data_IF_936071216733
#
_entry.id   IF_936071216733
#
_cell.length_a   1.000
_cell.length_b   1.000
_cell.length_c   1.000
_cell.angle_alpha   90.00
_cell.angle_beta   90.00
_cell.angle_gamma   90.00
#
_symmetry.space_group_name_H-M   'P 1'
#
loop_
_entity.id
_entity.type
_entity.pdbx_description
1 polymer ?
#
# COMPACT_ATOMS: atom_id res chain seq x y z
N UNK A 1 17.41 -29.32 -39.79
CA UNK A 1 17.47 -29.37 -38.55
C UNK A 1 17.81 -27.71 -38.47
N UNK A 2 16.79 -26.95 -37.75
CA UNK A 2 16.79 -25.68 -37.47
C UNK A 2 16.82 -25.59 -36.28
N UNK A 3 18.03 -24.97 -35.44
CA UNK A 3 18.00 -24.64 -34.22
C UNK A 3 17.09 -23.80 -33.96
N UNK A 4 16.39 -24.24 -32.86
CA UNK A 4 15.25 -23.32 -31.77
C UNK A 4 15.48 -22.58 -30.07
N UNK A 5 16.80 -22.17 -30.33
CA UNK A 5 17.07 -21.77 -29.34
C UNK A 5 17.25 -20.50 -29.04
N UNK A 6 16.30 -19.67 -29.28
CA UNK A 6 16.45 -18.10 -29.00
C UNK A 6 15.33 -17.99 -27.26
N UNK A 7 15.71 -18.00 -26.07
CA UNK A 7 15.19 -17.95 -25.03
C UNK A 7 15.05 -17.01 -24.54
N UNK A 8 13.19 -16.54 -24.78
CA UNK A 8 12.61 -14.76 -24.72
C UNK A 8 12.87 -14.62 -23.21
N UNK A 9 13.69 -13.34 -23.00
CA UNK A 9 14.00 -12.86 -21.63
C UNK A 9 12.17 -12.26 -21.36
N UNK A 10 11.97 -12.87 -19.74
CA UNK A 10 10.82 -12.93 -19.50
C UNK A 10 10.35 -11.25 -19.21
N UNK A 11 9.29 -10.72 -19.08
CA UNK A 11 8.75 -9.25 -18.82
C UNK A 11 9.32 -8.85 -17.43
N UNK A 12 9.52 -9.78 -16.81
CA UNK A 12 10.28 -10.04 -15.37
C UNK A 12 11.33 -9.59 -15.13
N UNK A 13 12.28 -10.42 -16.32
CA UNK A 13 13.82 -10.13 -16.19
C UNK A 13 14.31 -9.24 -16.85
N UNK A 14 13.25 -8.26 -17.84
CA UNK A 14 13.19 -7.19 -18.60
C UNK A 14 13.20 -5.99 -17.43
N UNK A 15 12.69 -5.82 -16.77
CA UNK A 15 12.50 -5.18 -15.29
C UNK A 15 13.27 -5.38 -14.88
N UNK A 16 13.74 -6.59 -14.25
CA UNK A 16 15.30 -6.75 -13.47
C UNK A 16 16.68 -5.94 -14.03
N UNK A 17 16.43 -6.15 -15.18
CA UNK A 17 17.56 -5.57 -16.05
C UNK A 17 17.46 -4.13 -15.85
N UNK A 18 16.34 -3.53 -16.19
CA UNK A 18 16.04 -1.88 -16.15
C UNK A 18 16.50 -1.47 -15.15
N UNK A 19 15.68 -2.56 -13.86
CA UNK A 19 16.03 -1.96 -12.52
C UNK A 19 17.70 -1.68 -12.20
N UNK A 20 19.06 -2.66 -13.24
CA UNK A 20 19.99 -2.60 -12.82
C UNK A 20 20.72 -1.22 -13.59
N UNK A 21 19.92 -1.00 -14.31
CA UNK A 21 21.05 0.58 -15.59
C UNK A 21 20.46 2.01 -15.12
N UNK A 22 19.31 2.37 -13.56
CA UNK A 22 19.51 3.24 -13.27
C UNK A 22 20.39 3.63 -11.32
N UNK A 23 21.43 2.89 -11.62
CA UNK A 23 22.13 2.72 -10.44
C UNK A 23 23.31 3.80 -10.43
N UNK A 24 23.23 4.68 -9.26
CA UNK A 24 24.73 5.71 -9.17
C UNK A 24 25.56 4.98 -8.69
N UNK A 25 26.78 5.22 -8.95
CA UNK A 25 28.08 4.87 -8.39
C UNK A 25 28.43 5.60 -7.13
N UNK A 26 27.66 5.32 -6.07
CA UNK A 26 27.73 6.08 -4.82
C UNK A 26 27.55 5.47 -3.39
N UNK A 27 28.82 5.27 -2.44
CA UNK A 27 28.31 4.60 -1.56
C UNK A 27 27.99 5.94 -0.01
N UNK A 28 26.49 5.74 0.14
CA UNK A 28 25.82 5.78 1.23
C UNK A 28 26.07 5.74 2.90
N UNK A 29 26.10 6.55 3.61
CA UNK A 29 26.10 5.89 4.81
C UNK A 29 25.16 6.38 6.16
N UNK A 30 24.28 6.09 6.32
CA UNK A 30 23.43 6.49 7.47
C UNK A 30 23.97 5.93 9.45
N UNK A 31 24.04 7.24 9.77
CA UNK A 31 24.70 7.35 11.35
C UNK A 31 24.32 7.88 12.05
N UNK A 32 24.39 8.09 13.75
CA UNK A 32 24.08 9.14 14.40
C UNK A 32 23.05 8.84 14.73
N UNK A 33 22.09 7.93 14.46
CA UNK A 33 20.87 7.27 15.28
C UNK A 33 20.33 6.06 15.68
N UNK A 34 19.22 5.31 15.03
CA UNK A 34 19.08 4.72 15.32
C UNK A 34 18.03 4.20 14.60
N UNK A 35 18.16 2.36 13.95
CA UNK A 35 17.91 2.17 12.91
C UNK A 35 16.22 0.71 13.19
N UNK A 36 14.96 1.08 12.84
CA UNK A 36 14.14 1.00 13.49
C UNK A 36 14.08 -0.98 12.44
N UNK A 37 14.37 -2.17 13.44
CA UNK A 37 14.37 -3.34 12.16
C UNK A 37 12.86 -3.87 12.79
N UNK A 38 12.18 -4.80 11.78
CA UNK A 38 11.23 -5.63 12.03
C UNK A 38 11.25 -6.40 13.56
N UNK A 39 12.16 -6.81 14.22
CA UNK A 39 11.88 -6.93 15.64
C UNK A 39 12.82 -6.52 16.70
N UNK A 40 12.58 -5.11 16.84
CA UNK A 40 13.34 -3.98 17.56
C UNK A 40 14.17 -3.02 16.51
N UNK A 41 14.84 -2.02 17.72
CA UNK A 41 15.53 -0.97 17.71
C UNK A 41 16.90 -1.35 17.96
N UNK A 42 17.71 -0.66 16.75
CA UNK A 42 19.27 -0.87 16.66
C UNK A 42 19.71 0.65 16.78
N UNK A 43 20.15 1.13 18.31
CA UNK A 43 20.67 2.51 18.47
C UNK A 43 22.19 2.51 17.84
N UNK A 44 22.71 3.61 18.07
CA UNK A 44 24.20 3.63 17.32
C UNK A 44 24.11 3.11 15.81
N UNK A 45 23.14 2.90 15.18
CA UNK A 45 23.19 2.51 13.67
C UNK A 45 23.95 2.80 13.24
N UNK A 46 24.78 2.33 12.07
CA UNK A 46 25.54 2.06 10.89
C UNK A 46 24.67 1.45 10.18
N UNK A 47 23.97 1.92 8.81
CA UNK A 47 23.61 1.28 7.61
C UNK A 47 24.48 2.01 6.35
N UNK A 48 24.89 1.15 5.50
CA UNK A 48 25.80 1.01 4.16
C UNK A 48 24.85 0.78 3.56
N UNK A 49 24.80 2.06 2.54
CA UNK A 49 24.27 1.48 0.82
C UNK A 49 25.20 1.81 -0.36
N UNK A 50 25.11 0.70 -1.35
CA UNK A 50 26.04 0.76 -2.47
C UNK A 50 25.06 0.19 -3.89
N UNK A 51 25.45 1.08 -4.95
CA UNK A 51 24.65 0.52 -5.89
C UNK A 51 22.88 0.38 -6.07
N UNK A 52 22.40 1.36 -4.85
CA UNK A 52 20.95 1.09 -4.71
C UNK A 52 20.86 0.04 -3.79
N UNK A 53 21.36 -0.56 -3.13
CA UNK A 53 21.31 -1.76 -2.02
C UNK A 53 22.13 -1.38 -0.62
N UNK A 54 21.22 -1.80 0.12
CA UNK A 54 21.69 -1.77 1.67
C UNK A 54 22.65 -2.97 1.69
N UNK A 55 24.01 -2.93 1.86
CA UNK A 55 25.22 -3.56 2.05
C UNK A 55 25.69 -3.78 3.46
N UNK A 56 25.10 -3.17 4.48
CA UNK A 56 25.28 -3.23 5.65
C UNK A 56 24.72 -2.30 6.73
N UNK A 57 24.02 -3.37 7.72
CA UNK A 57 22.99 -2.84 9.10
C UNK A 57 23.82 -3.23 10.14
N UNK A 58 23.86 -2.47 10.97
CA UNK A 58 25.16 -2.82 12.31
C UNK A 58 24.77 -1.55 13.69
N UNK A 59 25.14 -2.25 14.33
CA UNK A 59 25.41 -1.21 15.72
C UNK A 59 27.03 -0.81 15.80
N UNK A 60 26.93 0.35 15.98
CA UNK A 60 28.89 0.76 15.89
C UNK A 60 29.69 0.34 16.81
N UNK A 61 30.42 -0.16 16.55
CA UNK A 61 31.61 -1.03 17.13
C UNK A 61 30.91 -2.77 17.43
N UNK A 62 30.04 -3.13 16.65
CA UNK A 62 29.78 -4.45 16.81
C UNK A 62 31.23 -5.00 15.31
N UNK A 63 30.91 -6.21 15.35
CA UNK A 63 32.13 -7.15 14.21
C UNK A 63 31.47 -6.79 13.30
N UNK A 64 30.41 -6.47 12.73
CA UNK A 64 29.84 -6.15 11.58
C UNK A 64 30.20 -4.43 11.23
N UNK A 65 30.57 -3.75 12.07
CA UNK A 65 30.34 -2.50 11.98
C UNK A 65 31.63 -1.96 10.75
N UNK A 66 31.55 -1.44 10.20
CA UNK A 66 32.51 -0.83 8.90
C UNK A 66 32.54 0.49 8.88
N UNK A 67 32.15 1.47 9.79
CA UNK A 67 32.35 2.33 10.36
C UNK A 67 33.68 2.69 10.17
N UNK A 68 34.59 2.09 10.79
CA UNK A 68 36.20 2.40 10.39
C UNK A 68 37.24 2.17 8.95
N UNK A 69 36.25 1.98 7.57
CA UNK A 69 36.28 1.73 6.64
C UNK A 69 35.80 2.26 5.53
N UNK A 70 35.23 3.41 5.79
CA UNK A 70 34.13 4.55 5.28
C UNK A 70 34.95 4.97 3.99
N UNK A 71 34.65 4.72 2.70
CA UNK A 71 35.33 5.49 1.44
C UNK A 71 35.31 6.82 1.67
N UNK A 72 36.15 6.94 1.28
CA UNK A 72 36.64 8.84 0.83
C UNK A 72 35.81 9.21 0.39
N UNK A 73 35.06 9.08 -0.84
CA UNK A 73 33.69 9.68 -1.59
C UNK A 73 32.44 8.98 -0.59
N UNK A 74 32.34 8.72 0.26
CA UNK A 74 31.05 8.32 0.48
C UNK A 74 30.40 9.48 0.86
N UNK A 75 29.15 9.43 0.94
CA UNK A 75 27.93 10.47 1.43
C UNK A 75 27.52 9.97 2.77
N UNK A 76 27.82 11.17 3.55
CA UNK A 76 27.23 10.92 5.05
C UNK A 76 25.98 11.26 5.40
N UNK A 77 24.89 10.66 5.92
CA UNK A 77 23.78 11.08 6.34
C UNK A 77 23.57 11.18 7.73
N UNK A 78 24.17 12.19 8.72
CA UNK A 78 23.84 12.29 9.87
C UNK A 78 22.55 12.25 10.39
N UNK A 79 22.12 11.16 11.13
CA UNK A 79 20.54 11.10 11.52
C UNK A 79 20.10 11.79 12.95
N UNK A 80 21.30 12.25 13.33
CA UNK A 80 20.52 13.54 14.52
C UNK A 80 20.23 13.16 15.72
N UNK A 81 20.36 11.62 15.84
CA UNK A 81 19.72 11.07 16.72
C UNK A 81 18.40 10.94 16.69
N UNK A 82 17.55 11.08 15.03
CA UNK A 82 16.36 10.52 14.87
C UNK A 82 16.54 8.64 14.42
N UNK A 83 15.96 8.58 13.52
CA UNK A 83 15.35 7.31 13.10
C UNK A 83 16.07 7.35 11.74
N UNK A 84 16.11 5.76 11.39
CA UNK A 84 15.98 5.40 9.49
C UNK A 84 15.41 4.39 9.93
N UNK A 85 14.16 4.36 8.90
CA UNK A 85 13.60 2.95 8.71
C UNK A 85 13.32 2.38 7.21
N UNK A 86 12.91 1.18 6.84
CA UNK A 86 12.87 1.26 5.30
C UNK A 86 11.71 1.96 4.88
N UNK A 87 11.53 2.10 3.42
CA UNK A 87 10.99 2.74 2.91
C UNK A 87 9.32 2.20 3.18
N UNK A 88 8.19 3.16 3.44
CA UNK A 88 7.25 3.38 3.53
C UNK A 88 6.45 2.18 2.36
N UNK A 89 5.16 1.26 2.21
CA UNK A 89 4.61 0.52 1.41
C UNK A 89 3.01 0.89 1.40
N UNK A 90 3.01 1.35 0.31
CA UNK A 90 1.40 1.60 0.61
C UNK A 90 0.55 1.30 -0.17
N UNK A 91 -0.29 -0.09 -0.07
CA UNK A 91 -0.99 -1.00 -0.93
C UNK A 91 -2.36 -0.65 -1.11
N UNK A 92 -2.93 0.43 -0.49
CA UNK A 92 -4.18 0.71 -0.77
C UNK A 92 -4.18 2.91 -0.67
N UNK A 93 -3.79 3.06 -1.61
CA UNK A 93 -3.79 4.63 -2.51
C UNK A 93 -4.50 5.21 -3.63
N UNK A 94 -5.45 6.26 -3.61
CA UNK A 94 -6.31 6.48 -4.90
C UNK A 94 -6.13 7.83 -5.30
N UNK A 95 -5.11 8.62 -4.78
CA UNK A 95 -4.44 9.71 -5.52
C UNK A 95 -3.52 10.53 -4.30
N UNK A 96 -3.03 12.01 -4.54
CA UNK A 96 -2.63 12.95 -3.89
C UNK A 96 -2.35 13.79 -4.81
N UNK A 97 -1.79 15.24 -4.22
CA UNK A 97 -1.31 16.77 -4.75
C UNK A 97 -2.30 16.83 -5.81
N UNK A 98 -3.85 16.41 -5.51
CA UNK A 98 -4.35 17.16 -6.88
C UNK A 98 -4.65 16.33 -7.91
N UNK A 99 -4.14 15.09 -7.93
CA UNK A 99 -4.63 13.82 -8.60
C UNK A 99 -4.82 12.90 -8.26
N UNK A 100 -5.52 12.23 -8.96
CA UNK A 100 -6.31 10.63 -8.80
C UNK A 100 -5.52 9.73 -9.85
N UNK A 101 -5.57 8.68 -9.50
CA UNK A 101 -5.10 7.41 -10.43
C UNK A 101 -6.04 7.45 -11.50
N UNK A 102 -7.36 7.11 -10.97
CA UNK A 102 -8.58 7.48 -11.81
C UNK A 102 -9.06 8.45 -12.98
N UNK A 103 -7.55 8.90 -12.99
CA UNK A 103 -7.37 10.71 -13.95
C UNK A 103 -6.97 9.85 -15.54
N UNK A 104 -5.97 8.75 -14.92
CA UNK A 104 -5.90 7.73 -16.22
C UNK A 104 -4.60 8.63 -16.78
N UNK A 105 -3.86 9.03 -16.29
CA UNK A 105 -2.78 9.96 -17.28
C UNK A 105 -1.78 9.64 -16.68
N UNK A 106 -0.27 10.13 -17.09
CA UNK A 106 0.98 9.16 -16.66
C UNK A 106 1.24 10.60 -15.75
N UNK A 107 1.22 11.43 -16.23
CA UNK A 107 1.01 12.86 -15.51
C UNK A 107 0.15 12.51 -13.82
N UNK A 108 -0.94 12.46 -13.64
CA UNK A 108 -1.96 12.09 -12.92
C UNK A 108 -1.35 10.82 -11.89
N UNK A 109 -0.52 9.85 -11.96
CA UNK A 109 -0.02 8.88 -11.68
C UNK A 109 1.61 9.61 -10.71
N UNK A 110 2.16 9.86 -11.89
CA UNK A 110 3.60 10.72 -11.23
C UNK A 110 3.35 11.88 -10.25
N UNK A 111 2.55 12.64 -10.51
CA UNK A 111 1.95 13.36 -9.30
C UNK A 111 1.70 12.99 -7.99
N UNK A 112 0.65 11.56 -8.28
CA UNK A 112 0.37 11.38 -6.88
C UNK A 112 1.71 10.66 -5.96
N UNK A 113 2.40 9.61 -7.66
CA UNK A 113 3.58 9.32 -7.02
C UNK A 113 4.37 10.19 -5.81
N UNK A 114 4.92 11.23 -6.63
CA UNK A 114 5.95 12.77 -5.88
C UNK A 114 5.26 12.68 -4.86
N UNK A 115 3.83 13.54 -4.44
CA UNK A 115 3.49 13.35 -3.36
C UNK A 115 3.94 12.67 -2.28
N UNK A 116 3.41 11.46 -2.36
CA UNK A 116 3.48 10.15 -1.63
C UNK A 116 5.42 10.14 -1.10
N UNK A 117 5.99 9.78 -2.05
CA UNK A 117 7.20 9.98 -1.55
C UNK A 117 7.68 11.47 -0.89
N UNK A 118 7.09 12.46 -1.10
CA UNK A 118 7.34 13.18 0.67
C UNK A 118 7.22 12.82 1.56
N UNK A 119 6.19 12.13 1.96
CA UNK A 119 5.40 11.21 3.05
C UNK A 119 6.36 9.82 3.50
N UNK A 120 7.34 9.73 2.42
CA UNK A 120 8.29 8.53 2.91
C UNK A 120 7.54 7.32 2.25
N UNK A 121 6.57 7.05 1.31
CA UNK A 121 6.42 6.08 0.92
C UNK A 121 6.95 6.07 -0.57
N UNK A 122 7.89 4.93 -0.34
CA UNK A 122 8.59 4.38 -1.42
C UNK A 122 8.45 3.54 -2.72
N UNK A 123 7.30 2.88 -2.02
CA UNK A 123 6.80 2.01 -2.99
C UNK A 123 4.88 1.98 -2.85
N UNK A 124 4.51 2.38 -3.71
CA UNK A 124 2.78 2.26 -3.74
C UNK A 124 2.13 1.34 -5.04
N UNK A 125 0.81 0.60 -4.10
CA UNK A 125 0.00 0.15 -5.08
C UNK A 125 -1.64 1.08 -5.98
N UNK A 126 -0.96 1.89 -6.93
CA UNK A 126 -2.43 2.46 -7.21
C UNK A 126 -3.43 1.78 -7.13
N UNK A 127 -4.85 2.46 -6.76
CA UNK A 127 -6.04 1.71 -6.35
C UNK A 127 -6.59 2.27 -7.30
N UNK A 128 -7.84 1.59 -8.09
CA UNK A 128 -8.95 1.90 -8.85
C UNK A 128 -10.09 2.56 -7.62
N UNK A 129 -11.00 2.69 -7.97
CA UNK A 129 -12.01 3.36 -7.42
C UNK A 129 -13.62 2.48 -8.77
N UNK A 130 -14.53 2.29 -7.81
CA UNK A 130 -15.86 2.33 -8.74
C UNK A 130 -15.26 2.84 -10.19
N UNK A 131 -15.74 2.45 -11.53
CA UNK A 131 -15.61 2.96 -12.77
C UNK A 131 -16.03 1.83 -13.66
N UNK A 132 -16.57 2.39 -14.91
CA UNK A 132 -16.93 1.46 -16.20
C UNK A 132 -15.29 0.82 -16.63
N UNK A 133 -15.16 -0.26 -17.20
CA UNK A 133 -14.29 -0.80 -17.97
C UNK A 133 -13.53 -0.12 -18.69
N UNK A 134 -13.67 0.85 -19.41
CA UNK A 134 -12.72 1.77 -20.33
C UNK A 134 -11.97 2.70 -19.21
N UNK A 135 -12.67 3.16 -18.11
CA UNK A 135 -11.68 4.18 -17.22
C UNK A 135 -11.07 3.34 -16.66
N UNK A 136 -11.36 2.04 -15.86
CA UNK A 136 -10.22 1.12 -15.48
C UNK A 136 -9.07 1.00 -16.09
N UNK A 137 -9.49 0.45 -17.63
CA UNK A 137 -8.27 -0.18 -18.72
C UNK A 137 -7.10 1.49 -18.81
N UNK A 138 -7.71 2.43 -18.82
CA UNK A 138 -6.96 3.61 -19.30
C UNK A 138 -5.89 3.89 -17.49
N UNK A 139 -6.56 3.74 -16.61
CA UNK A 139 -5.42 3.79 -15.57
C UNK A 139 -4.81 2.85 -15.39
N UNK A 140 -5.09 1.83 -15.61
CA UNK A 140 -4.15 0.52 -15.98
C UNK A 140 -3.23 0.73 -17.13
N UNK A 141 -3.48 1.19 -18.10
CA UNK A 141 -2.36 1.49 -18.98
C UNK A 141 -1.25 2.90 -18.50
N UNK A 142 -2.08 3.87 -17.82
CA UNK A 142 -1.21 5.02 -17.26
C UNK A 142 -0.03 4.45 -16.49
N UNK A 143 -0.34 3.78 -15.55
CA UNK A 143 0.01 3.30 -14.47
C UNK A 143 1.63 2.36 -14.93
N UNK A 144 1.06 1.32 -16.03
CA UNK A 144 2.13 0.49 -16.89
C UNK A 144 3.17 1.49 -17.75
N UNK A 145 2.58 2.66 -17.84
CA UNK A 145 3.62 3.38 -18.77
C UNK A 145 4.80 3.90 -17.91
N UNK A 146 3.98 4.58 -16.10
CA UNK A 146 4.57 5.48 -15.34
C UNK A 146 5.38 4.41 -14.81
N UNK A 147 5.21 3.70 -14.40
CA UNK A 147 6.07 2.19 -14.04
C UNK A 147 7.20 1.53 -14.94
N UNK A 148 7.24 1.60 -16.00
CA UNK A 148 8.36 1.13 -17.52
C UNK A 148 8.94 2.37 -17.13
N UNK A 149 8.72 3.69 -17.31
CA UNK A 149 9.62 4.74 -17.55
C UNK A 149 10.30 5.72 -16.04
N UNK A 150 10.42 4.52 -14.92
CA UNK A 150 10.19 5.09 -14.04
C UNK A 150 11.75 5.92 -13.35
N UNK A 151 11.99 6.60 -12.75
CA UNK A 151 13.35 7.27 -12.37
C UNK A 151 13.20 7.50 -10.91
N UNK A 152 13.79 8.03 -10.11
CA UNK A 152 13.29 8.64 -8.39
C UNK A 152 13.14 9.79 -8.46
N UNK A 153 13.23 10.46 -9.75
CA UNK A 153 12.56 12.30 -9.43
C UNK A 153 10.87 11.98 -10.20
N UNK A 154 10.36 10.80 -10.58
CA UNK A 154 9.25 10.30 -10.21
C UNK A 154 8.97 10.19 -8.87
N UNK A 155 9.15 10.08 -7.76
CA UNK A 155 8.79 9.55 -6.82
C UNK A 155 8.64 8.05 -6.14
N UNK A 156 7.42 7.43 -5.54
CA UNK A 156 6.96 7.00 -5.12
C UNK A 156 7.72 5.18 -6.18
N UNK A 157 8.27 4.20 -6.20
CA UNK A 157 7.82 2.98 -7.42
C UNK A 157 6.06 2.72 -7.53
N UNK A 158 6.10 2.19 -8.60
CA UNK A 158 4.90 1.43 -8.52
C UNK A 158 5.14 0.07 -8.45
N UNK A 159 4.69 -0.72 -7.36
CA UNK A 159 4.71 -2.41 -7.08
C UNK A 159 3.61 -3.31 -8.12
N UNK A 160 2.59 -2.09 -8.43
CA UNK A 160 1.60 -3.41 -9.37
C UNK A 160 0.18 -2.78 -8.83
N UNK A 161 -0.40 -2.83 -9.70
CA UNK A 161 -1.93 -1.89 -9.21
C UNK A 161 -2.53 -2.78 -8.38
N UNK A 162 -3.54 -2.02 -7.10
CA UNK A 162 -4.93 -3.04 -6.73
C UNK A 162 -5.82 -2.43 -7.28
N UNK A 163 -6.38 -3.74 -7.61
CA UNK A 163 -8.03 -3.54 -8.80
C UNK A 163 -8.93 -3.36 -8.04
N UNK A 164 -9.36 -2.46 -7.25
CA UNK A 164 -10.16 -1.82 -6.29
C UNK A 164 -11.42 -1.87 -6.76
N UNK A 165 -12.67 -2.32 -6.24
CA UNK A 165 -14.32 -2.09 -7.47
C UNK A 165 -13.92 -2.45 -8.74
N UNK A 166 -14.75 -2.40 -9.69
CA UNK A 166 -16.23 -1.88 -9.48
C UNK A 166 -17.09 -3.36 -8.51
N UNK A 167 -16.44 -4.08 -8.33
CA UNK A 167 -16.87 -5.40 -7.84
C UNK A 167 -17.67 -5.00 -6.52
N UNK A 168 -18.11 -4.62 -5.91
CA UNK A 168 -18.67 -4.55 -4.56
C UNK A 168 -19.95 -4.12 -4.28
N UNK A 169 -20.63 -4.65 -3.28
CA UNK A 169 -21.97 -4.73 -2.67
C UNK A 169 -22.47 -3.10 -2.58
N UNK A 170 -23.77 -2.91 -3.40
CA UNK A 170 -24.09 -1.21 -2.96
C UNK A 170 -24.95 -0.84 -2.11
N UNK A 171 -24.99 -1.52 -1.54
CA UNK A 171 -25.21 -1.13 0.15
C UNK A 171 -23.87 -1.23 0.81
N UNK A 172 -22.47 -1.54 0.39
CA UNK A 172 -21.46 -0.90 1.30
C UNK A 172 -20.50 0.29 0.35
N UNK A 173 -20.73 0.68 -0.54
CA UNK A 173 -20.07 1.74 -1.25
C UNK A 173 -19.35 2.82 -0.56
N UNK A 174 -19.61 3.45 0.28
CA UNK A 174 -19.15 4.34 1.24
C UNK A 174 -19.15 5.25 -0.22
N UNK A 175 -17.98 6.17 -0.06
CA UNK A 175 -17.86 7.39 -0.79
C UNK A 175 -17.92 7.26 -2.76
N UNK A 176 -17.99 5.94 -2.66
CA UNK A 176 -18.04 5.19 -4.40
C UNK A 176 -19.49 5.36 -5.19
N UNK A 177 -19.51 5.52 -6.21
CA UNK A 177 -20.62 5.85 -7.08
C UNK A 177 -21.26 4.31 -7.30
N UNK A 178 -22.28 3.48 -6.35
CA UNK A 178 -23.08 2.57 -6.70
C UNK A 178 -23.70 2.54 -7.86
N UNK A 179 -23.71 3.29 -8.73
CA UNK A 179 -24.08 3.19 -10.40
C UNK A 179 -23.31 2.16 -10.93
N UNK A 180 -22.02 2.51 -11.17
CA UNK A 180 -21.53 1.38 -11.57
C UNK A 180 -20.70 0.11 -10.63
N UNK A 181 -21.04 -0.14 -9.55
CA UNK A 181 -21.21 -1.22 -8.88
C UNK A 181 -21.60 -3.14 -9.67
N UNK A 182 -20.99 -3.40 -9.74
CA UNK A 182 -21.23 -4.78 -10.33
C UNK A 182 -21.15 -5.93 -10.24
N UNK A 183 -21.48 -7.27 -10.53
CA UNK A 183 -20.83 -8.51 -10.50
C UNK A 183 -19.35 -8.42 -10.92
N UNK A 184 -18.39 -9.46 -10.99
CA UNK A 184 -17.16 -9.99 -11.91
C UNK A 184 -17.72 -10.63 -12.82
N UNK A 185 -17.47 -10.12 -14.02
CA UNK A 185 -17.57 -11.85 -15.04
C UNK A 185 -16.16 -11.65 -16.11
N UNK A 186 -16.32 -13.32 -16.05
CA UNK A 186 -15.21 -13.71 -17.24
C UNK A 186 -14.57 -13.07 -18.12
N UNK A 187 -15.48 -12.18 -18.93
CA UNK A 187 -15.13 -11.33 -20.12
C UNK A 187 -14.04 -10.12 -19.53
N UNK A 188 -14.78 -9.57 -18.37
CA UNK A 188 -14.09 -7.98 -17.74
C UNK A 188 -12.81 -8.19 -17.15
N UNK A 189 -13.12 -9.38 -16.32
CA UNK A 189 -12.03 -9.78 -15.47
C UNK A 189 -10.33 -10.24 -16.51
N UNK A 190 -10.86 -10.78 -17.37
CA UNK A 190 -9.97 -10.98 -18.69
C UNK A 190 -9.25 -10.28 -18.46
N UNK A 191 -10.06 -9.13 -19.45
CA UNK A 191 -9.23 -7.48 -19.69
C UNK A 191 -8.48 -7.04 -18.94
N UNK A 192 -8.92 -7.03 -17.66
CA UNK A 192 -7.82 -6.53 -16.31
C UNK A 192 -6.40 -7.58 -16.26
N UNK A 193 -6.70 -8.51 -15.75
CA UNK A 193 -5.62 -9.56 -15.69
C UNK A 193 -4.63 -9.48 -16.63
N UNK A 194 -5.06 -9.58 -18.11
CA UNK A 194 -4.24 -9.74 -19.15
C UNK A 194 -3.26 -8.92 -19.28
N UNK A 195 -3.31 -7.44 -18.82
CA UNK A 195 -2.45 -6.54 -19.07
C UNK A 195 -1.05 -6.61 -17.67
N UNK A 196 -1.15 -7.55 -16.52
CA UNK A 196 0.04 -7.97 -16.13
C UNK A 196 0.42 -7.00 -14.82
N UNK A 197 -0.03 -6.15 -14.92
CA UNK A 197 -0.01 -4.87 -13.65
C UNK A 197 -0.78 -5.11 -12.47
N UNK A 198 -1.55 -5.99 -12.42
CA UNK A 198 -2.16 -6.20 -10.97
C UNK A 198 -1.76 -7.22 -10.23
N UNK A 199 -1.90 -6.85 -8.90
CA UNK A 199 -1.14 -7.74 -7.89
C UNK A 199 -1.91 -7.92 -6.56
N UNK A 200 -2.75 -7.01 -6.38
CA UNK A 200 -3.80 -6.84 -5.24
C UNK A 200 -5.51 -6.84 -5.98
N UNK A 201 -6.18 -7.67 -5.32
CA UNK A 201 -7.50 -7.55 -6.58
C UNK A 201 -8.50 -7.79 -5.26
N UNK A 202 -9.33 -6.89 -5.57
CA UNK A 202 -10.55 -6.93 -4.32
C UNK A 202 -12.23 -7.18 -5.01
N UNK A 203 -12.60 -8.36 -4.57
CA UNK A 203 -14.43 -8.12 -4.43
C UNK A 203 -15.06 -8.67 -3.32
N UNK A 204 -16.21 -7.87 -3.42
CA UNK A 204 -16.97 -8.61 -2.41
C UNK A 204 -17.48 -10.18 -2.46
N UNK A 205 -17.57 -10.63 -1.23
CA UNK A 205 -17.21 -11.81 -1.25
C UNK A 205 -18.68 -12.63 -1.49
N UNK A 206 -20.13 -11.87 -1.19
CA UNK A 206 -21.28 -12.25 -1.65
C UNK A 206 -22.12 -12.18 -3.08
N UNK A 207 -21.05 -11.70 -3.85
CA UNK A 207 -21.35 -10.85 -5.53
C UNK A 207 -21.16 -12.54 -6.04
N UNK A 208 -22.10 -12.58 -7.08
CA UNK A 208 -22.27 -13.55 -7.73
C UNK A 208 -20.89 -13.27 -8.83
N UNK A 209 -20.21 -14.59 -9.09
CA UNK A 209 -19.09 -14.96 -9.82
C UNK A 209 -18.14 -14.46 -8.81
N UNK A 210 -17.79 -14.08 -7.64
CA UNK A 210 -16.83 -13.65 -6.55
C UNK A 210 -15.95 -14.92 -6.43
N UNK A 211 -16.16 -15.72 -5.78
CA UNK A 211 -15.93 -17.21 -6.22
C UNK A 211 -14.34 -17.75 -7.50
N UNK A 212 -15.42 -17.30 -8.49
CA UNK A 212 -14.14 -17.52 -9.82
C UNK A 212 -13.60 -16.51 -10.12
N UNK A 213 -13.71 -15.10 -9.92
CA UNK A 213 -12.88 -13.70 -9.82
C UNK A 213 -11.36 -14.17 -8.68
N UNK A 214 -12.07 -15.02 -7.48
CA UNK A 214 -10.83 -14.95 -6.32
C UNK A 214 -9.74 -16.26 -7.03
N UNK A 215 -10.04 -17.52 -7.69
CA UNK A 215 -9.49 -18.11 -8.02
C UNK A 215 -8.74 -17.55 -9.76
N UNK A 216 -9.40 -16.61 -10.64
CA UNK A 216 -8.58 -16.34 -11.39
C UNK A 216 -7.43 -15.28 -11.13
N UNK A 217 -7.52 -14.22 -10.04
CA UNK A 217 -6.63 -13.57 -9.22
C UNK A 217 -5.57 -14.08 -8.69
N UNK A 218 -6.25 -14.97 -7.98
CA UNK A 218 -4.88 -16.05 -7.68
C UNK A 218 -4.10 -16.96 -8.39
N UNK A 219 -4.29 -17.09 -9.52
CA UNK A 219 -3.34 -17.80 -10.68
C UNK A 219 -2.87 -16.66 -11.23
N UNK A 220 -3.27 -15.31 -11.60
CA UNK A 220 -2.26 -14.16 -12.03
C UNK A 220 -1.13 -13.73 -10.82
N UNK A 221 -1.20 -14.69 -9.08
CA UNK A 221 -0.02 -14.34 -8.53
C UNK A 221 -0.46 -12.73 -7.17
N UNK A 222 -1.35 -12.43 -7.77
CA UNK A 222 -2.47 -11.76 -6.97
C UNK A 222 -2.67 -11.92 -5.20
N UNK A 223 -2.38 -10.75 -4.83
CA UNK A 223 -3.01 -10.83 -3.04
C UNK A 223 -4.80 -10.10 -3.39
N UNK A 224 -5.34 -11.50 -3.04
CA UNK A 224 -6.81 -11.32 -3.11
C UNK A 224 -7.04 -10.75 -1.18
N UNK A 225 -8.42 -9.95 -1.81
CA UNK A 225 -9.33 -9.08 -1.01
C UNK A 225 -10.52 -9.10 -1.11
N UNK A 226 -10.96 -8.99 0.06
CA UNK A 226 -12.32 -8.45 0.09
C UNK A 226 -12.46 -7.47 1.00
N UNK A 227 -13.30 -6.42 0.24
CA UNK A 227 -13.55 -4.88 0.89
C UNK A 227 -15.07 -4.74 -0.08
N UNK A 228 -15.71 -3.33 0.70
CA UNK A 228 -16.96 -3.18 0.17
C UNK A 228 -18.48 -4.31 0.27
N UNK A 229 -17.86 -4.94 1.28
CA UNK A 229 -19.07 -6.21 1.13
C UNK A 229 -19.78 -6.28 2.57
N UNK A 230 -20.97 -6.71 2.11
CA UNK A 230 -21.89 -7.17 3.35
C UNK A 230 -21.99 -8.54 3.49
N UNK A 231 -20.84 -9.14 3.65
CA UNK A 231 -20.90 -10.98 3.47
C UNK A 231 -21.09 -11.25 5.07
N UNK A 232 -21.57 -12.35 4.94
CA UNK A 232 -21.88 -13.43 5.66
C UNK A 232 -20.67 -14.03 6.22
N UNK A 233 -20.15 -14.68 7.44
CA UNK A 233 -19.65 -15.95 7.70
C UNK A 233 -19.18 -17.20 6.32
N UNK A 234 -20.62 -17.73 5.93
CA UNK A 234 -20.48 -18.67 5.25
C UNK A 234 -19.70 -17.45 3.53
N UNK A 235 -20.49 -16.92 3.60
CA UNK A 235 -19.51 -16.27 2.35
C UNK A 235 -18.78 -15.74 2.54
N UNK A 236 -17.68 -15.50 3.65
CA UNK A 236 -16.18 -14.79 3.54
C UNK A 236 -15.50 -16.89 4.00
N UNK A 237 -16.11 -17.55 4.47
CA UNK A 237 -15.50 -18.92 4.44
C UNK A 237 -15.52 -19.39 2.84
N UNK A 238 -16.04 -19.14 1.95
CA UNK A 238 -16.25 -19.91 0.59
C UNK A 238 -15.50 -18.79 -0.12
N UNK A 239 -15.40 -17.68 0.06
CA UNK A 239 -13.98 -16.65 -0.52
C UNK A 239 -12.64 -17.52 -0.07
N UNK A 240 -12.62 -17.39 1.27
CA UNK A 240 -11.00 -17.61 1.87
C UNK A 240 -10.98 -19.35 1.13
N UNK A 241 -11.65 -20.19 0.82
CA UNK A 241 -11.76 -20.96 0.31
C UNK A 241 -11.11 -21.22 -1.14
N UNK A 242 -11.15 -19.87 -1.81
CA UNK A 242 -11.60 -19.62 -3.16
C UNK A 242 -9.93 -18.91 -3.08
N UNK A 243 -9.30 -18.71 -2.05
CA UNK A 243 -7.99 -18.02 -2.22
C UNK A 243 -8.00 -16.48 -1.18
N UNK A 244 -9.13 -16.17 -1.33
CA UNK A 244 -8.93 -14.81 -0.33
C UNK A 244 -8.28 -14.98 1.05
N UNK A 245 -7.30 -13.87 1.42
CA UNK A 245 -6.30 -14.12 2.06
C UNK A 245 -6.32 -12.53 3.08
N UNK A 246 -7.23 -11.39 2.72
CA UNK A 246 -6.95 -10.13 3.26
C UNK A 246 -8.42 -9.26 3.50
N UNK A 247 -8.47 -8.57 3.98
CA UNK A 247 -9.25 -7.73 3.90
C UNK A 247 -9.45 -6.33 4.24
N UNK A 248 -9.69 -5.30 3.27
CA UNK A 248 -9.37 -4.41 3.18
C UNK A 248 -9.79 -3.15 4.14
N UNK A 249 -9.51 -1.93 4.66
CA UNK A 249 -9.73 -0.88 5.33
C UNK A 249 -10.63 -1.33 6.89
N UNK A 250 -10.38 -2.41 7.36
CA UNK A 250 -11.34 -2.77 8.65
C UNK A 250 -12.07 -2.03 9.23
N UNK A 251 -12.90 -1.78 9.85
CA UNK A 251 -14.30 -1.61 10.09
C UNK A 251 -14.96 -0.30 9.05
N UNK A 252 -14.24 -0.15 8.04
CA UNK A 252 -14.82 0.47 7.15
C UNK A 252 -15.18 0.14 5.68
N UNK A 253 -16.82 0.33 5.69
CA UNK A 253 -17.76 -0.08 4.30
C UNK A 253 -18.01 -1.93 4.14
N UNK A 254 -17.70 -2.84 5.62
CA UNK A 254 -18.01 -4.21 5.90
C UNK A 254 -19.02 -4.79 6.47
N UNK A 255 -19.47 -5.57 6.55
CA UNK A 255 -20.62 -6.02 7.15
C UNK A 255 -20.68 -6.12 8.92
N UNK A 256 -21.67 -6.28 9.60
CA UNK A 256 -21.83 -6.52 10.83
C UNK A 256 -22.56 -7.26 11.13
N UNK A 257 -22.75 -7.98 12.44
CA UNK A 257 -23.69 -8.91 12.86
C UNK A 257 -24.99 -8.19 12.49
N UNK A 258 -25.58 -6.84 12.80
CA UNK A 258 -26.54 -6.39 12.48
C UNK A 258 -27.24 -6.34 11.16
N UNK A 259 -26.26 -5.90 10.09
CA UNK A 259 -26.43 -5.68 8.67
C UNK A 259 -26.77 -7.13 8.12
N UNK A 260 -25.77 -8.41 8.71
CA UNK A 260 -26.31 -9.65 8.14
C UNK A 260 -27.74 -9.90 8.65
N UNK A 261 -28.51 -9.46 9.59
CA UNK A 261 -29.22 -10.14 10.43
C UNK A 261 -30.33 -9.51 9.42
N UNK A 262 -29.93 -7.88 9.18
CA UNK A 262 -31.25 -7.17 8.29
C UNK A 262 -31.25 -7.86 6.94
N UNK A 263 -30.18 -9.02 6.66
CA UNK A 263 -29.88 -9.16 5.17
C UNK A 263 -31.13 -10.73 4.85
N UNK A 264 -30.11 -11.41 5.83
CA UNK A 264 -30.89 -12.70 5.87
C UNK A 264 -31.57 -13.29 7.04
N UNK A 265 -32.19 -12.48 8.05
CA UNK A 265 -32.60 -12.64 8.99
C UNK A 265 -32.78 -13.82 10.29
N UNK A 266 -32.98 -14.81 10.80
CA UNK A 266 -32.34 -15.54 11.88
C UNK A 266 -31.88 -16.49 11.63
N UNK A 267 -31.74 -17.45 12.53
CA UNK A 267 -30.82 -16.90 13.55
C UNK A 267 -29.74 -15.64 13.25
N UNK A 268 -29.28 -14.61 14.16
CA UNK A 268 -27.80 -14.10 14.26
C UNK A 268 -27.03 -15.16 13.46
N UNK A 269 -26.28 -14.33 12.60
CA UNK A 269 -24.74 -14.66 11.64
C UNK A 269 -23.93 -14.26 11.90
N UNK A 270 -22.84 -14.21 12.19
CA UNK A 270 -21.48 -13.55 11.87
C UNK A 270 -21.27 -12.84 10.83
N UNK A 271 -20.39 -11.85 11.05
CA UNK A 271 -20.52 -10.90 9.94
C UNK A 271 -18.55 -11.38 9.37
N UNK A 272 -17.90 -10.32 8.13
CA UNK A 272 -16.51 -10.48 7.69
C UNK A 272 -15.96 -9.85 9.35
N UNK A 273 -16.52 -9.07 9.93
CA UNK A 273 -16.07 -8.51 11.02
C UNK A 273 -15.28 -9.81 11.77
N UNK A 274 -15.93 -10.43 12.71
CA UNK A 274 -15.72 -11.50 13.41
C UNK A 274 -15.33 -13.01 12.76
N UNK A 275 -15.21 -13.31 11.25
CA UNK A 275 -14.17 -13.86 10.63
C UNK A 275 -13.28 -13.48 10.67
N UNK A 276 -12.81 -12.28 10.18
CA UNK A 276 -11.95 -12.10 9.92
C UNK A 276 -10.73 -12.37 11.58
N UNK A 277 -11.29 -11.21 12.56
CA UNK A 277 -10.90 -11.34 14.04
C UNK A 277 -10.19 -12.77 14.65
N UNK A 278 -11.44 -13.88 14.03
CA UNK A 278 -11.34 -15.48 14.29
C UNK A 278 -10.43 -15.54 13.73
N UNK A 279 -10.26 -15.45 12.51
CA UNK A 279 -9.16 -16.64 11.38
C UNK A 279 -7.79 -15.81 11.65
N UNK A 280 -6.92 -16.67 12.03
CA UNK A 280 -5.15 -16.49 12.06
C UNK A 280 -4.68 -16.20 10.82
N UNK A 281 -5.25 -16.74 9.56
CA UNK A 281 -4.64 -16.81 8.49
C UNK A 281 -5.10 -15.17 7.54
N UNK A 282 -5.96 -14.64 8.13
CA UNK A 282 -6.52 -13.28 7.68
C UNK A 282 -5.80 -12.41 8.35
N UNK A 283 -5.49 -11.48 7.14
CA UNK A 283 -4.77 -10.11 7.06
C UNK A 283 -5.62 -9.18 6.95
N UNK A 284 -5.56 -8.19 7.70
CA UNK A 284 -6.00 -6.50 7.24
C UNK A 284 -5.47 -5.63 7.44
N UNK A 285 -6.28 -3.93 6.62
CA UNK A 285 -5.35 -2.86 6.63
C UNK A 285 -6.35 -2.12 8.04
N UNK A 286 -5.77 -0.90 8.30
CA UNK A 286 -6.06 -0.26 8.74
C UNK A 286 -5.89 1.33 8.59
N UNK A 287 -6.97 2.87 8.53
CA UNK A 287 -6.55 4.22 8.31
C UNK A 287 -6.49 4.27 9.97
N UNK A 288 -4.69 5.21 9.92
CA UNK A 288 -4.69 5.64 11.25
C UNK A 288 -4.61 7.18 11.05
N UNK A 289 -5.58 7.34 10.51
CA UNK A 289 -5.20 9.09 10.40
C UNK A 289 -5.87 9.84 11.57
N UNK A 290 -6.88 9.71 12.30
CA UNK A 290 -7.31 10.04 13.27
C UNK A 290 -8.82 10.45 13.53
N UNK A 291 -9.19 10.23 11.79
CA UNK A 291 -10.78 10.41 12.00
C UNK A 291 -11.44 9.22 11.23
N UNK A 292 -10.92 8.22 10.90
CA UNK A 292 -11.40 7.02 10.41
C UNK A 292 -11.31 5.89 11.84
N UNK A 293 -10.73 5.38 12.57
CA UNK A 293 -10.58 4.96 13.70
C UNK A 293 -10.42 5.57 15.15
N UNK A 294 -10.71 5.31 15.79
CA UNK A 294 -10.28 5.77 17.45
C UNK A 294 -9.08 4.92 17.61
N UNK A 295 -8.37 5.18 18.87
CA UNK A 295 -7.15 4.76 19.58
C UNK A 295 -7.27 3.20 19.89
N UNK A 296 -8.48 2.86 20.26
CA UNK A 296 -8.56 1.61 20.89
C UNK A 296 -8.96 0.90 20.33
N UNK A 297 -9.64 1.31 18.90
CA UNK A 297 -10.09 0.29 17.90
C UNK A 297 -8.72 0.17 17.31
N UNK A 298 -7.45 0.75 16.90
CA UNK A 298 -5.86 0.98 16.29
C UNK A 298 -5.78 -0.15 17.12
N UNK A 299 -5.36 0.25 18.53
CA UNK A 299 -4.73 -0.50 19.17
C UNK A 299 -5.35 -2.05 19.47
N UNK A 300 -6.90 -2.60 19.67
CA UNK A 300 -7.75 -3.67 19.65
C UNK A 300 -7.50 -4.70 18.07
N UNK A 301 -7.04 -4.00 16.94
CA UNK A 301 -6.62 -4.75 16.02
C UNK A 301 -5.43 -4.82 16.09
N UNK A 302 -4.24 -4.13 16.32
CA UNK A 302 -2.98 -4.92 16.71
C UNK A 302 -2.93 -6.24 17.76
N UNK A 303 -3.48 -5.86 18.60
CA UNK A 303 -3.75 -7.04 19.54
C UNK A 303 -4.70 -8.29 18.92
N UNK A 304 -5.16 -8.28 17.57
CA UNK A 304 -5.92 -9.43 17.42
C UNK A 304 -4.83 -9.71 16.06
N UNK A 305 -4.33 -8.80 15.36
CA UNK A 305 -3.42 -9.39 14.18
C UNK A 305 -2.25 -9.48 14.43
N UNK A 306 -1.81 -8.34 15.05
CA UNK A 306 -0.17 -8.42 15.81
C UNK A 306 0.20 -7.94 14.20
N UNK A 307 1.67 -6.97 14.62
CA UNK A 307 2.20 -6.66 13.17
C UNK A 307 2.13 -7.37 12.00
N UNK A 308 2.55 -8.44 11.93
CA UNK A 308 2.58 -9.86 10.58
C UNK A 308 1.54 -9.50 9.92
N UNK A 309 -0.16 -8.99 10.20
CA UNK A 309 -1.09 -9.07 10.00
C UNK A 309 -1.90 -8.15 9.65
N UNK A 310 -1.51 -7.09 9.95
CA UNK A 310 -2.30 -5.84 10.34
C UNK A 310 -0.91 -4.83 9.59
N UNK A 311 -1.65 -4.67 8.13
CA UNK A 311 -1.09 -3.25 7.45
C UNK A 311 -1.53 -1.29 7.88
N UNK A 312 -0.57 -0.79 7.84
CA UNK A 312 -0.62 0.81 7.77
C UNK A 312 -0.91 0.68 6.52
N UNK A 313 -2.41 1.24 5.80
CA UNK A 313 -2.46 2.21 4.94
C UNK A 313 -3.05 3.52 4.47
N UNK A 314 -2.85 4.29 3.85
CA UNK A 314 -3.17 5.49 3.84
C UNK A 314 -4.68 5.95 3.41
N UNK A 315 -5.03 4.74 2.53
CA UNK A 315 -6.61 5.07 1.59
C UNK A 315 -7.04 6.55 0.93
N UNK A 316 -5.73 7.33 0.85
CA UNK A 316 -5.90 8.60 0.69
C UNK A 316 -6.26 8.54 -1.24
N UNK A 317 -6.66 10.04 -0.69
CA UNK A 317 -7.57 10.62 -2.60
C UNK A 317 -6.65 11.70 -2.54
N UNK A 318 -7.27 12.75 -3.89
CA UNK A 318 -6.54 13.58 -4.18
C UNK A 318 -6.08 14.63 -3.40
N UNK A 319 -6.46 14.64 -2.53
CA UNK A 319 -6.77 16.10 -1.47
C UNK A 319 -5.33 15.89 -0.49
N UNK A 320 -4.38 14.96 -0.72
CA UNK A 320 -3.26 15.18 -0.14
C UNK A 320 -2.59 15.88 -0.36
N UNK A 321 -1.95 16.98 0.50
CA UNK A 321 -1.18 18.27 0.40
C UNK A 321 -2.22 19.86 -0.39
N UNK A 322 -2.90 19.01 -0.20
CA UNK A 322 -4.01 20.19 -0.88
C UNK A 322 -5.07 21.04 0.06
N UNK A 323 -5.27 21.70 -0.01
CA UNK A 323 -5.73 23.21 0.62
C UNK A 323 -7.54 22.77 1.10
N UNK A 324 -8.09 22.76 2.09
CA UNK A 324 -9.59 22.65 1.98
C UNK A 324 -10.30 22.59 0.81
N UNK A 325 -11.45 21.81 0.84
CA UNK A 325 -12.00 22.40 -0.48
C UNK A 325 -12.84 21.46 -1.37
N UNK A 326 -13.57 21.59 -2.77
CA UNK A 326 -14.34 20.61 -3.12
C UNK A 326 -13.69 19.60 -4.15
N UNK A 327 -13.50 18.48 -3.89
CA UNK A 327 -12.94 17.36 -5.01
C UNK A 327 -13.53 16.10 -5.45
N UNK A 328 -13.05 15.66 -6.33
CA UNK A 328 -13.95 14.67 -6.83
C UNK A 328 -13.04 13.60 -6.64
N UNK A 329 -13.28 12.38 -5.93
CA UNK A 329 -12.94 11.31 -5.89
C UNK A 329 -13.19 10.29 -6.83
N UNK A 330 -12.15 9.57 -7.48
CA UNK A 330 -11.83 8.79 -8.65
C UNK A 330 -12.18 9.01 -10.01
N UNK A 331 -12.61 9.15 -11.27
CA UNK A 331 -12.62 9.83 -12.31
C UNK A 331 -13.28 10.84 -12.52
N UNK A 332 -12.94 11.38 -13.61
CA UNK A 332 -13.80 12.70 -14.18
C UNK A 332 -15.09 12.59 -14.90
N UNK A 333 -15.45 11.02 -15.50
CA UNK A 333 -16.85 10.92 -15.78
C UNK A 333 -18.19 10.14 -14.91
N UNK A 334 -17.53 9.03 -14.09
CA UNK A 334 -18.20 8.16 -12.59
C UNK A 334 -17.82 8.50 -11.29
N UNK A 335 -16.42 9.28 -11.39
CA UNK A 335 -16.79 9.44 -9.60
C UNK A 335 -17.25 10.68 -8.60
N UNK A 336 -17.77 10.71 -7.82
CA UNK A 336 -18.18 11.09 -6.85
C UNK A 336 -17.47 12.69 -6.21
N UNK A 337 -18.11 13.48 -5.65
CA UNK A 337 -18.01 14.58 -5.19
C UNK A 337 -17.89 13.97 -3.95
N UNK A 338 -16.48 14.85 -2.87
CA UNK A 338 -16.35 15.20 -1.50
C UNK A 338 -15.79 16.77 -1.12
N UNK A 339 -15.85 16.69 0.14
CA UNK A 339 -15.58 18.27 0.51
C UNK A 339 -14.16 17.47 1.32
N UNK A 340 -13.11 18.54 1.17
CA UNK A 340 -12.02 17.70 2.23
C UNK A 340 -11.91 19.55 3.50
N UNK A 341 -11.79 18.56 4.75
CA UNK A 341 -11.54 19.79 5.60
C UNK A 341 -10.74 20.26 6.13
N UNK A 342 -9.42 19.59 5.25
CA UNK A 342 -7.99 19.33 5.72
C UNK A 342 -7.74 18.38 6.75
N UNK A 343 -8.68 17.53 6.35
CA UNK A 343 -8.31 16.65 8.00
C UNK A 343 -8.39 15.10 7.44
N UNK A 344 -9.84 15.23 6.50
CA UNK A 344 -10.62 14.00 6.38
C UNK A 344 -11.42 14.62 4.86
N UNK A 345 -11.82 13.93 3.93
CA UNK A 345 -12.79 13.94 2.99
C UNK A 345 -14.45 13.47 3.83
N UNK A 346 -15.25 14.19 3.11
CA UNK A 346 -16.28 14.26 3.45
C UNK A 346 -17.53 13.88 2.29
N UNK A 347 -18.18 12.45 1.64
CA UNK A 347 -19.31 12.76 0.88
C UNK A 347 -20.19 13.07 0.83
N UNK A 348 -21.26 13.32 0.12
CA UNK A 348 -22.58 14.05 0.04
C UNK A 348 -23.47 13.17 0.87
N UNK A 349 -23.17 12.01 1.62
CA UNK A 349 -24.35 10.94 1.84
C UNK A 349 -23.85 10.84 3.13
N UNK A 350 -22.80 11.69 3.71
CA UNK A 350 -22.46 11.77 5.45
C UNK A 350 -20.76 10.76 5.32
N UNK A 351 -20.70 10.11 4.37
CA UNK A 351 -19.36 8.85 4.20
C UNK A 351 -18.38 9.63 4.49
N UNK A 352 -17.21 9.07 5.41
CA UNK A 352 -15.99 9.37 5.05
C UNK A 352 -16.05 9.33 3.59
N UNK A 353 -15.12 10.06 2.35
CA UNK A 353 -14.38 9.89 1.60
C UNK A 353 -13.05 9.99 1.25
N UNK A 354 -12.04 8.72 2.00
CA UNK A 354 -11.18 8.39 2.14
C UNK A 354 -9.56 9.22 3.26
N UNK A 355 -8.63 9.13 3.34
CA UNK A 355 -8.07 10.35 4.12
C UNK A 355 -7.60 10.91 3.05
N UNK A 356 -7.03 12.13 3.50
CA UNK A 356 -6.22 12.98 3.03
C UNK A 356 -4.74 13.19 3.77
N UNK A 357 -4.37 12.02 4.07
CA UNK A 357 -3.00 11.86 4.68
C UNK A 357 -2.30 10.95 4.21
N UNK A 358 -0.83 11.54 4.35
CA UNK A 358 0.69 10.62 3.95
C UNK A 358 0.30 9.63 4.93
N UNK A 359 1.68 8.71 4.59
CA UNK A 359 1.95 7.67 5.52
C UNK A 359 2.82 7.61 6.80
N UNK A 360 3.42 9.22 6.52
CA UNK A 360 3.74 9.65 7.99
C UNK A 360 3.11 9.75 8.92
N UNK A 361 1.72 10.53 8.76
CA UNK A 361 0.84 10.51 9.63
C UNK A 361 0.27 9.55 10.15
N UNK A 362 -0.05 8.53 9.48
CA UNK A 362 -0.52 7.28 9.89
C UNK A 362 0.35 6.61 10.92
N UNK A 363 1.61 6.46 10.60
CA UNK A 363 2.80 6.19 11.47
C UNK A 363 2.95 6.71 13.13
N UNK A 364 2.59 8.36 12.23
CA UNK A 364 2.47 9.43 13.93
C UNK A 364 1.42 9.11 15.13
N UNK A 365 0.07 8.62 13.99
CA UNK A 365 -1.07 8.83 14.73
C UNK A 365 -1.17 7.60 15.33
N UNK A 366 -0.33 6.05 14.46
CA UNK A 366 -0.72 4.83 15.30
C UNK A 366 0.76 5.29 16.89
N UNK A 367 1.31 5.72 17.01
CA UNK A 367 2.11 6.04 18.05
C UNK A 367 1.67 7.07 18.51
N UNK A 368 0.99 7.62 18.59
CA UNK A 368 0.64 8.86 19.53
C UNK A 368 -0.69 7.99 20.17
N UNK A 369 -1.62 7.44 19.56
CA UNK A 369 -2.74 6.97 20.08
C UNK A 369 -2.85 6.06 21.05
N UNK A 370 -1.63 4.90 20.26
CA UNK A 370 -1.92 3.47 20.98
C UNK A 370 -0.56 3.19 21.84
N UNK A 371 -0.60 2.41 22.43
CA UNK A 371 0.79 1.57 23.22
C UNK A 371 1.55 0.56 22.27
N UNK A 372 1.06 0.33 20.91
CA UNK A 372 2.62 -0.31 20.23
C UNK A 372 3.73 -0.03 20.07
N UNK A 373 4.32 -1.20 20.58
CA UNK A 373 5.86 -0.69 19.77
C UNK A 373 6.53 -0.07 19.06
N UNK A 374 7.41 0.82 18.31
CA UNK A 374 7.18 1.56 17.08
C UNK A 374 7.43 0.78 16.10
N UNK A 375 8.68 -0.58 16.40
CA UNK A 375 9.18 -1.37 15.58
C UNK A 375 8.16 -1.81 14.43
N UNK A 376 6.90 -2.32 15.61
CA UNK A 376 5.59 -2.75 14.99
C UNK A 376 4.90 -2.22 14.15
N UNK A 377 5.30 -1.16 14.40
CA UNK A 377 4.51 0.29 13.82
C UNK A 377 4.70 0.37 12.44
N UNK A 378 6.85 0.86 12.25
CA UNK A 378 7.40 0.60 11.21
C UNK A 378 6.62 -0.76 10.29
N UNK A 379 6.83 -1.45 10.93
CA UNK A 379 6.64 -2.98 10.37
C UNK A 379 5.26 -2.99 9.56
N UNK A 380 4.08 -2.80 10.26
CA UNK A 380 2.41 -2.73 9.54
C UNK A 380 2.79 -1.43 8.60
N UNK A 381 3.86 -0.82 8.08
CA UNK A 381 4.17 0.40 7.06
C UNK A 381 4.53 0.17 5.96
N UNK A 382 5.42 -1.22 6.66
CA UNK A 382 6.59 -1.24 5.22
C UNK A 382 6.49 -2.85 5.42
N UNK A 383 6.98 -3.90 5.93
CA UNK A 383 7.49 -5.32 5.88
C UNK A 383 6.20 -5.83 5.46
N UNK A 384 5.40 -5.70 6.29
CA UNK A 384 3.99 -6.35 6.51
C UNK A 384 3.01 -6.09 5.27
N UNK A 385 3.06 -4.86 4.39
CA UNK A 385 2.23 -4.87 3.31
C UNK A 385 3.02 -5.30 2.12
N UNK A 386 4.46 -4.74 2.42
CA UNK A 386 5.33 -6.28 1.47
C UNK A 386 4.97 -7.30 1.34
N UNK A 387 5.03 -7.52 2.46
CA UNK A 387 4.67 -9.56 1.92
C UNK A 387 3.50 -9.79 1.90
N UNK A 388 2.56 -9.19 2.07
CA UNK A 388 1.08 -9.37 1.51
C UNK A 388 1.48 -9.01 -0.13
N UNK A 389 1.88 -7.53 -0.88
CA UNK A 389 2.25 -7.95 -2.41
C UNK A 389 3.02 -8.65 -2.52
N UNK A 390 3.64 -9.66 -2.46
CA UNK A 390 4.09 -10.45 -2.37
C UNK A 390 6.40 -9.63 -2.78
N UNK A 391 6.23 -8.38 -2.47
CA UNK A 391 7.56 -7.58 -2.90
C UNK A 391 8.26 -7.38 -1.42
N UNK A 392 8.50 -8.27 -0.61
CA UNK A 392 9.44 -8.07 0.70
C UNK A 392 10.98 -9.12 0.47
N UNK A 393 10.93 -9.85 -0.63
CA UNK A 393 12.37 -10.08 -0.91
C UNK A 393 12.96 -9.35 -1.58
N UNK A 394 12.50 -8.08 -2.19
CA UNK A 394 13.14 -6.54 -2.00
C UNK A 394 13.17 -5.30 -1.49
N UNK A 395 11.70 -5.22 -0.87
CA UNK A 395 12.04 -4.00 0.39
C UNK A 395 11.50 -4.34 1.23
N UNK A 396 10.63 -3.16 2.07
CA UNK A 396 10.36 -3.31 3.16
C UNK A 396 10.86 -3.39 4.61
N UNK A 397 12.25 -3.50 4.87
CA UNK A 397 13.06 -3.98 5.94
C UNK A 397 14.45 -3.92 5.40
N UNK A 398 15.05 -3.19 6.46
CA UNK A 398 16.84 -2.54 6.65
C UNK A 398 17.51 -4.15 6.73
N UNK A 399 17.25 -4.66 5.38
CA UNK A 399 18.13 -5.86 5.21
C UNK A 399 19.43 -6.18 4.54
N UNK A 400 20.35 -6.46 4.24
CA UNK A 400 21.42 -6.85 3.40
C UNK A 400 20.86 -7.28 2.04
N UNK A 401 21.30 -6.76 1.16
CA UNK A 401 21.10 -7.27 -0.47
C UNK A 401 19.57 -6.42 -0.85
N UNK A 402 18.81 -6.24 -0.02
CA UNK A 402 17.42 -5.35 -0.90
C UNK A 402 17.35 -3.53 -1.24
N UNK A 403 16.65 -3.43 -1.82
CA UNK A 403 16.79 -1.73 -1.90
C UNK A 403 17.13 -0.85 -1.49
N UNK A 404 18.00 -0.13 -1.27
CA UNK A 404 18.08 1.15 -0.55
C UNK A 404 16.99 2.25 -0.89
N UNK A 405 15.71 1.37 -0.82
CA UNK A 405 14.35 2.74 -0.53
C UNK A 405 14.56 3.06 1.28
N UNK A 406 14.80 4.33 1.79
CA UNK A 406 14.85 4.37 3.29
C UNK A 406 13.76 5.93 3.01
N UNK A 407 13.66 5.71 4.64
CA UNK A 407 13.37 6.81 4.68
C UNK A 407 14.03 7.78 6.43
N UNK A 408 14.82 8.80 6.21
CA UNK A 408 14.81 9.31 7.24
C UNK A 408 14.13 10.21 8.17
N UNK A 409 13.84 9.98 9.79
CA UNK A 409 12.95 10.57 10.32
C UNK A 409 13.30 10.99 11.27
N UNK A 410 13.36 12.81 11.91
CA UNK A 410 13.16 13.04 13.41
C UNK A 410 12.97 12.05 14.15
N UNK A 411 13.48 12.85 15.85
CA UNK A 411 12.65 11.98 16.96
C UNK A 411 10.74 12.59 16.98
N UNK A 412 10.61 13.49 16.44
CA UNK A 412 9.05 13.44 16.01
C UNK A 412 8.44 12.33 14.99
N UNK A 413 9.11 11.18 14.61
CA UNK A 413 9.01 10.59 13.12
C UNK A 413 8.34 11.68 12.22
N UNK A 414 8.89 12.99 12.11
CA UNK A 414 8.70 13.76 10.64
C UNK A 414 9.67 13.08 9.69
N UNK A 415 9.16 13.13 8.52
CA UNK A 415 9.95 13.00 6.85
C UNK A 415 10.92 13.95 7.47
N UNK A 416 12.49 13.59 6.99
CA UNK A 416 13.75 14.45 6.78
C UNK A 416 14.11 14.21 5.31
N UNK A 417 14.74 13.18 5.24
CA UNK A 417 14.92 12.86 3.72
C UNK A 417 14.13 11.14 3.53
N UNK A 418 14.12 11.13 1.93
CA UNK A 418 13.62 9.96 1.55
C UNK A 418 14.30 9.25 0.20
N UNK A 419 14.70 7.93 0.41
CA UNK A 419 15.70 7.60 -0.76
C UNK A 419 14.89 6.48 -1.57
N UNK A 420 15.17 6.74 -2.61
CA UNK A 420 14.67 5.53 -3.23
C UNK A 420 15.83 5.05 -4.41
N UNK A 421 15.76 3.58 -4.12
CA UNK A 421 17.13 2.58 -4.68
C UNK A 421 18.57 3.54 -4.20
N UNK A 422 18.32 4.22 -3.09
CA UNK A 422 19.58 5.06 -2.56
C UNK A 422 20.06 6.51 -3.13
N UNK A 423 18.87 6.61 -4.03
CA UNK A 423 18.74 8.00 -4.48
C UNK A 423 18.08 9.03 -3.83
N UNK A 424 18.45 10.25 -3.67
CA UNK A 424 17.76 10.97 -2.82
C UNK A 424 16.48 11.53 -3.37
N UNK A 425 15.48 11.43 -2.71
CA UNK A 425 14.20 12.35 -3.44
C UNK A 425 14.19 13.84 -3.16
N UNK A 426 14.08 14.32 -4.07
CA UNK A 426 14.15 16.33 -3.65
C UNK A 426 12.63 16.18 -4.68
N UNK A 427 12.07 17.41 -3.64
CA UNK A 427 10.93 17.86 -4.66
C UNK A 427 10.95 19.17 -5.01
#
# INVERSE_FOLDING_TARGET
>A
MIDASKSGTTAQQKIDELICMTLTDGVRIFRGGTAILPDGLLEDAFVECRDGKITSVASRGSVADRSKRVPKNAEIIDLKGGYIVPGFVDIHVHGAGGADFMDGTVDAVRTACRTHAKHGTTTLFPTTTTGTCEEIMQMLAACSEAQLNWTAANGSTIGGVHLYGPFFAKDKTGCHSPEVCRDPTVEETNKYFKTGIIKIATCAAELTGAAAFYRRALRNGCLITCGHSNASWTEMDRAFKAGMRHVDHFWCAMSSVSSIRSRLGVPMQGSMLEYVLNNPEMSTEIIADGCHLAGELLQFAWRMKTSSRLCLVTDSNRAVDCPPGRYRFGSSKTGTWFESDGKVGWAGNGSLASSVRGMDHMVRTMHRMTSVPLHDIVRMASLTPAERAGVAHQIGSLEVGKLADLVVLNRNLQVKHVFLRGQRFTT
#
